data_IF_631863911403
#
_entry.id   IF_631863911403
#
_cell.length_a   1.000
_cell.length_b   1.000
_cell.length_c   1.000
_cell.angle_alpha   90.00
_cell.angle_beta   90.00
_cell.angle_gamma   90.00
#
_symmetry.space_group_name_H-M   'P 1'
#
loop_
_entity.id
_entity.type
_entity.pdbx_description
1 polymer ?
#
# COMPACT_ATOMS: atom_id res chain seq x y z
N UNK A 1 6.34 -5.37 3.16
CA UNK A 1 6.91 -6.96 3.01
C UNK A 1 5.99 -7.94 2.71
N UNK A 2 5.00 -8.33 3.36
CA UNK A 2 4.01 -9.29 3.37
C UNK A 2 3.74 -9.24 2.11
N UNK A 3 2.96 -8.25 1.26
CA UNK A 3 2.45 -8.08 0.62
C UNK A 3 3.29 -8.55 -0.92
N UNK A 4 4.33 -7.57 -0.60
CA UNK A 4 5.47 -7.84 -2.27
C UNK A 4 5.65 -9.14 -1.97
N UNK A 5 6.12 -10.18 -1.08
CA UNK A 5 6.13 -11.84 -0.97
C UNK A 5 5.08 -12.73 -1.82
N UNK A 6 3.97 -12.36 -1.15
CA UNK A 6 2.89 -13.19 -0.92
C UNK A 6 2.01 -12.73 -2.72
N UNK A 7 2.39 -11.58 -3.13
CA UNK A 7 2.35 -11.29 -4.66
C UNK A 7 2.90 -11.82 -5.83
N UNK A 8 4.29 -11.94 -5.56
CA UNK A 8 5.47 -12.51 -5.91
C UNK A 8 5.38 -14.29 -6.13
N UNK A 9 4.98 -14.76 -4.91
CA UNK A 9 4.72 -15.89 -4.84
C UNK A 9 3.64 -16.64 -5.27
N UNK A 10 2.37 -15.76 -5.58
CA UNK A 10 0.99 -15.99 -6.22
C UNK A 10 1.32 -15.94 -7.64
N UNK A 11 2.08 -15.03 -7.79
CA UNK A 11 2.67 -15.11 -9.75
C UNK A 11 3.04 -16.26 -10.31
N UNK A 12 4.41 -16.84 -9.26
CA UNK A 12 5.13 -17.56 -9.90
C UNK A 12 4.28 -19.30 -9.07
N UNK A 13 3.67 -19.21 -8.02
CA UNK A 13 2.93 -20.78 -7.95
C UNK A 13 1.25 -20.70 -8.55
N UNK A 14 1.08 -19.71 -9.52
CA UNK A 14 -0.49 -20.00 -10.47
C UNK A 14 0.12 -19.71 -11.82
N UNK A 15 1.34 -19.44 -12.28
CA UNK A 15 2.40 -19.39 -13.26
C UNK A 15 1.28 -18.62 -13.71
N UNK A 16 0.92 -17.56 -13.61
CA UNK A 16 0.30 -15.83 -14.36
C UNK A 16 1.51 -14.75 -14.82
N UNK A 17 2.21 -15.51 -15.60
CA UNK A 17 3.04 -14.52 -15.82
C UNK A 17 2.42 -13.47 -17.25
N UNK A 18 3.23 -13.42 -17.70
CA UNK A 18 2.85 -12.14 -19.21
C UNK A 18 2.05 -10.98 -18.97
N UNK A 19 1.93 -10.78 -17.59
CA UNK A 19 0.69 -9.55 -17.28
C UNK A 19 2.03 -8.29 -16.53
N UNK A 20 1.31 -7.41 -16.50
CA UNK A 20 2.26 -6.17 -15.53
C UNK A 20 1.22 -6.08 -14.49
N UNK A 21 1.58 -6.37 -13.47
CA UNK A 21 1.40 -6.13 -12.17
C UNK A 21 1.89 -5.23 -11.02
N UNK A 22 1.06 -3.83 -10.73
CA UNK A 22 1.34 -3.08 -10.01
C UNK A 22 1.09 -3.38 -7.98
N UNK A 23 2.26 -3.59 -7.64
CA UNK A 23 2.23 -4.23 -6.28
C UNK A 23 1.61 -3.17 -5.07
N UNK A 24 0.80 -2.10 -5.55
CA UNK A 24 0.48 -1.18 -4.79
C UNK A 24 -0.63 -1.37 -3.87
N UNK A 25 -0.82 -1.28 -3.12
CA UNK A 25 -1.83 -1.75 -2.30
C UNK A 25 -3.44 -0.37 -2.40
N UNK A 26 -4.68 -0.95 -2.86
CA UNK A 26 -6.06 -0.39 -3.32
C UNK A 26 -5.76 0.88 -2.29
N UNK A 27 -5.59 1.15 -0.96
CA UNK A 27 -6.15 2.18 -0.48
C UNK A 27 -5.08 3.25 -0.31
N UNK A 28 -5.32 4.68 -0.89
CA UNK A 28 -4.33 5.51 -2.02
C UNK A 28 -4.22 6.85 -0.89
N UNK A 29 -3.61 7.02 0.49
CA UNK A 29 -3.61 8.09 1.33
C UNK A 29 -2.09 9.12 0.34
N UNK A 30 -2.96 10.40 0.70
CA UNK A 30 -1.71 10.98 0.73
C UNK A 30 -0.74 11.19 1.09
N UNK A 31 0.51 11.48 0.60
CA UNK A 31 1.82 11.47 2.04
C UNK A 31 1.75 12.45 3.07
N UNK A 32 0.68 13.33 2.98
CA UNK A 32 0.51 14.16 4.47
C UNK A 32 -0.49 13.28 5.44
N UNK A 33 -1.81 12.75 5.35
CA UNK A 33 -2.07 11.47 5.85
C UNK A 33 -1.35 10.19 6.06
N UNK A 34 -1.51 9.72 5.48
CA UNK A 34 0.00 8.51 5.82
C UNK A 34 0.72 8.74 6.70
N UNK A 35 1.72 10.02 6.81
CA UNK A 35 2.74 10.06 7.83
C UNK A 35 2.34 10.88 9.20
N UNK A 36 1.38 11.61 8.89
CA UNK A 36 0.14 11.90 10.17
C UNK A 36 -0.27 10.82 10.75
N UNK A 37 -0.85 10.03 10.38
CA UNK A 37 -1.30 9.00 11.29
C UNK A 37 -0.76 8.08 11.49
N UNK A 38 0.58 7.68 10.95
CA UNK A 38 1.80 6.79 11.19
C UNK A 38 2.13 7.23 12.55
N UNK A 39 2.89 8.85 12.59
CA UNK A 39 3.17 9.37 13.75
C UNK A 39 2.00 9.36 15.00
N UNK A 40 1.20 9.26 14.74
CA UNK A 40 -0.22 9.49 15.95
C UNK A 40 -0.32 8.06 16.40
N UNK A 41 -0.36 6.88 15.68
CA UNK A 41 -0.35 5.54 16.06
C UNK A 41 1.00 4.96 16.97
N UNK A 42 2.23 5.82 16.20
CA UNK A 42 3.33 5.36 17.09
C UNK A 42 3.56 6.25 18.43
N UNK A 43 2.59 7.36 18.63
CA UNK A 43 3.17 7.92 19.70
C UNK A 43 3.70 9.11 19.65
N UNK A 44 4.14 8.94 18.11
CA UNK A 44 5.26 10.49 17.89
C UNK A 44 4.56 12.08 17.52
N UNK A 45 5.42 13.14 17.67
CA UNK A 45 5.24 14.38 17.14
C UNK A 45 4.51 14.19 15.83
N UNK A 46 3.39 15.39 15.56
CA UNK A 46 3.35 15.08 14.15
C UNK A 46 4.01 15.93 13.00
N UNK A 47 4.26 15.21 11.89
CA UNK A 47 5.02 16.16 11.00
C UNK A 47 4.32 17.17 10.22
N UNK A 48 5.44 17.95 9.90
CA UNK A 48 4.56 19.19 9.30
C UNK A 48 4.93 19.28 8.03
N UNK A 49 4.44 19.75 6.76
CA UNK A 49 4.52 19.42 5.23
C UNK A 49 4.88 21.08 4.76
N UNK A 50 5.92 20.88 3.79
CA UNK A 50 5.90 21.89 2.75
C UNK A 50 4.76 22.10 1.74
N UNK A 51 4.66 23.07 1.32
CA UNK A 51 3.76 23.27 0.01
C UNK A 51 4.33 22.91 -0.94
N UNK A 52 5.15 21.90 -1.20
CA UNK A 52 5.94 21.66 -2.81
C UNK A 52 5.33 21.15 -3.79
N UNK A 53 5.28 21.16 -4.96
CA UNK A 53 4.92 20.45 -6.25
C UNK A 53 4.20 19.62 -5.93
N UNK A 54 2.92 20.07 -6.74
CA UNK A 54 1.39 19.16 -6.44
C UNK A 54 1.04 18.10 -7.69
N UNK A 55 2.01 17.62 -8.21
CA UNK A 55 1.78 17.01 -9.91
C UNK A 55 2.11 15.58 -9.43
N UNK A 56 1.19 14.54 -9.14
CA UNK A 56 1.40 13.25 -8.60
C UNK A 56 0.44 12.51 -9.74
N UNK A 57 1.10 11.40 -9.48
CA UNK A 57 0.19 10.09 -10.20
C UNK A 57 -0.47 9.41 -8.73
N UNK A 58 -1.72 9.07 -9.28
CA UNK A 58 -2.08 7.90 -8.32
C UNK A 58 -1.71 6.17 -9.40
N UNK A 59 -1.78 5.13 -8.96
CA UNK A 59 -1.15 4.05 -9.51
C UNK A 59 -2.05 3.18 -8.84
N UNK A 60 -2.63 2.50 -9.90
CA UNK A 60 -4.06 1.29 -9.20
C UNK A 60 -3.26 0.29 -9.46
N UNK A 61 -3.73 -0.77 -9.05
CA UNK A 61 -3.59 -2.28 -8.47
C UNK A 61 -4.56 -3.40 -9.59
N UNK A 62 -4.86 -2.70 -10.55
CA UNK A 62 -5.95 -3.21 -11.17
C UNK A 62 -6.11 -4.76 -11.53
N UNK A 63 -4.89 -5.09 -12.17
CA UNK A 63 -4.17 -6.78 -12.46
C UNK A 63 -4.46 -7.68 -11.19
N UNK A 64 -3.61 -7.01 -9.99
CA UNK A 64 -4.08 -8.07 -8.85
C UNK A 64 -4.84 -8.54 -8.79
N UNK A 65 -6.33 -7.95 -8.16
CA UNK A 65 -7.62 -8.06 -7.62
C UNK A 65 -8.01 -9.22 -9.28
N UNK A 66 -7.73 -8.48 -10.29
CA UNK A 66 -8.51 -8.73 -11.80
C UNK A 66 -8.00 -9.83 -12.31
N UNK A 67 -6.67 -10.03 -12.56
CA UNK A 67 -6.09 -11.44 -13.21
C UNK A 67 -5.27 -12.47 -11.94
N UNK A 68 -4.56 -12.04 -11.03
CA UNK A 68 -3.91 -12.33 -10.08
C UNK A 68 -5.17 -13.27 -8.93
N UNK A 69 -6.20 -12.31 -8.64
CA UNK A 69 -6.63 -12.68 -7.64
C UNK A 69 -5.98 -12.93 -6.32
N UNK A 70 -5.37 -12.20 -6.38
CA UNK A 70 -4.85 -11.90 -4.62
C UNK A 70 -5.15 -11.55 -3.81
N UNK A 71 -5.91 -11.30 -2.76
CA UNK A 71 -6.07 -10.61 -1.77
C UNK A 71 -5.06 -9.88 -0.71
N UNK A 72 -4.70 -8.40 -0.48
CA UNK A 72 -3.80 -7.70 0.09
C UNK A 72 -3.81 -8.21 1.59
N UNK A 73 -2.89 -8.68 2.52
CA UNK A 73 -3.11 -8.63 3.91
C UNK A 73 -3.54 -7.15 4.46
N UNK A 74 -2.63 -6.09 3.57
CA UNK A 74 -2.75 -4.83 3.95
C UNK A 74 -3.26 -4.20 2.55
N UNK A 75 -4.73 -3.92 2.66
CA UNK A 75 -5.86 -3.71 1.59
C UNK A 75 -6.30 -1.98 2.19
N UNK A 76 -6.16 -1.96 3.76
CA UNK A 76 -6.87 -0.73 4.42
C UNK A 76 -5.34 -0.24 5.02
N UNK A 77 -4.57 0.78 5.20
CA UNK A 77 -3.72 1.44 5.90
C UNK A 77 -4.41 1.50 7.60
N UNK A 78 -5.51 1.74 7.33
CA UNK A 78 -6.16 1.73 9.39
C UNK A 78 -5.55 0.14 9.77
N UNK A 79 -5.39 -0.89 9.29
CA UNK A 79 -5.11 -1.95 9.82
C UNK A 79 -3.87 -2.09 10.21
N UNK A 80 -3.11 -1.48 9.44
CA UNK A 80 -1.10 -1.21 9.28
C UNK A 80 -0.93 -0.09 10.78
N UNK A 81 -1.68 0.80 10.88
CA UNK A 81 -1.91 1.70 11.85
C UNK A 81 -2.52 1.34 13.14
N UNK A 82 -3.01 0.07 13.12
CA UNK A 82 -3.29 -0.16 14.48
C UNK A 82 -2.60 -1.06 15.06
N UNK A 83 -1.88 -2.04 14.38
CA UNK A 83 -0.71 -2.51 14.32
C UNK A 83 0.64 -1.69 14.69
N UNK A 84 0.91 -0.80 14.75
CA UNK A 84 1.88 0.26 15.11
C UNK A 84 1.56 0.49 15.97
N UNK A 85 -0.05 1.19 17.09
CA UNK A 85 -0.22 1.16 18.30
C UNK A 85 -0.04 0.23 19.24
N UNK A 86 -0.33 -1.21 18.67
CA UNK A 86 0.14 -2.15 19.74
C UNK A 86 2.06 -2.73 20.09
#
# INVERSE_FOLDING_TARGET
>A
MTDCIGLTSSIIENRKFGNIYHGVSPSHLTRSDFYTQACIASGLEKPQFLNEKVAWKQIESKNVPEVLAYEYVYADWNKYFKELAD
#
